data_IF_261701558658
#
_entry.id   IF_261701558658
#
_cell.length_a   1.000
_cell.length_b   1.000
_cell.length_c   1.000
_cell.angle_alpha   90.00
_cell.angle_beta   90.00
_cell.angle_gamma   90.00
#
_symmetry.space_group_name_H-M   'P 1'
#
loop_
_entity.id
_entity.type
_entity.pdbx_description
1 polymer ?
#
# COMPACT_ATOMS: atom_id res chain seq x y z
N UNK A 1 -4.44 -40.45 5.44
CA UNK A 1 -3.25 -39.71 4.58
C UNK A 1 -3.15 -40.15 2.84
N UNK A 2 -4.49 -40.06 2.04
CA UNK A 2 -4.05 -40.36 0.61
C UNK A 2 -5.15 -39.18 0.03
N UNK A 3 -5.84 -38.27 0.62
CA UNK A 3 -6.38 -37.44 0.00
C UNK A 3 -6.29 -35.86 -0.31
N UNK A 4 -4.48 -35.85 0.25
CA UNK A 4 -3.86 -34.78 0.16
C UNK A 4 -3.13 -34.46 -0.80
N UNK A 5 -3.05 -35.36 -1.65
CA UNK A 5 -2.01 -35.83 -3.04
C UNK A 5 -2.24 -35.27 -4.18
N UNK A 6 -3.97 -34.72 -4.32
CA UNK A 6 -4.33 -34.68 -5.51
C UNK A 6 -4.15 -32.79 -5.55
N UNK A 7 -4.02 -32.13 -4.07
CA UNK A 7 -4.44 -30.66 -3.79
C UNK A 7 -2.91 -30.07 -4.20
N UNK A 8 -1.79 -30.63 -4.05
CA UNK A 8 -0.50 -30.16 -3.69
C UNK A 8 -0.06 -29.91 -5.23
N UNK A 9 -0.67 -31.28 -6.34
CA UNK A 9 -0.56 -31.04 -7.48
C UNK A 9 -0.48 -29.94 -8.23
N UNK A 10 -1.77 -29.41 -7.89
CA UNK A 10 -2.99 -28.28 -8.62
C UNK A 10 -2.44 -27.41 -8.15
N UNK A 11 -1.70 -26.87 -6.86
CA UNK A 11 -0.93 -25.69 -6.84
C UNK A 11 0.37 -25.52 -6.95
N UNK A 12 1.04 -27.16 -7.61
CA UNK A 12 2.32 -26.68 -7.98
C UNK A 12 2.44 -26.49 -9.25
N UNK A 13 1.23 -26.97 -9.78
CA UNK A 13 0.78 -26.97 -11.78
C UNK A 13 0.31 -25.60 -11.72
N UNK A 14 -0.58 -25.03 -10.83
CA UNK A 14 -0.71 -23.47 -10.61
C UNK A 14 0.72 -22.21 -11.00
N UNK A 15 1.19 -22.43 -9.72
CA UNK A 15 2.82 -22.36 -9.28
C UNK A 15 3.44 -22.42 -10.50
N UNK A 16 3.55 -23.37 -11.19
CA UNK A 16 4.24 -23.35 -12.75
C UNK A 16 3.92 -22.75 -13.86
N UNK A 17 2.86 -22.60 -13.76
CA UNK A 17 2.13 -21.60 -14.89
C UNK A 17 2.42 -20.20 -14.81
N UNK A 18 2.41 -20.21 -13.79
CA UNK A 18 3.02 -18.58 -13.32
C UNK A 18 4.26 -17.85 -13.68
N UNK A 19 5.57 -18.93 -13.68
CA UNK A 19 6.87 -18.88 -13.88
C UNK A 19 7.30 -18.65 -15.48
N UNK A 20 6.68 -19.00 -16.56
CA UNK A 20 6.90 -18.31 -17.55
C UNK A 20 5.90 -16.76 -18.15
N UNK A 21 4.93 -16.80 -17.03
CA UNK A 21 4.55 -15.11 -16.93
C UNK A 21 5.77 -13.97 -16.33
N UNK A 22 6.38 -14.58 -15.38
CA UNK A 22 7.70 -13.86 -15.12
C UNK A 22 9.12 -13.57 -15.84
N UNK A 23 9.50 -14.51 -16.53
CA UNK A 23 10.69 -14.52 -17.35
C UNK A 23 9.95 -13.84 -19.12
N UNK A 24 8.99 -13.36 -19.29
CA UNK A 24 9.04 -12.88 -20.43
C UNK A 24 8.65 -11.02 -20.10
N UNK A 25 9.01 -10.44 -19.14
CA UNK A 25 8.58 -9.61 -18.91
C UNK A 25 9.72 -8.24 -19.04
N UNK A 26 10.93 -8.94 -19.41
CA UNK A 26 12.40 -8.41 -19.24
C UNK A 26 12.17 -7.10 -20.60
N UNK A 27 11.75 -7.50 -21.77
CA UNK A 27 12.21 -6.16 -22.34
C UNK A 27 11.14 -4.72 -21.80
N UNK A 28 10.41 -4.36 -21.03
CA UNK A 28 9.84 -3.80 -20.68
C UNK A 28 10.26 -2.79 -19.95
N UNK A 29 11.25 -3.19 -18.56
CA UNK A 29 11.38 -2.79 -17.23
C UNK A 29 12.90 -2.16 -18.12
N UNK A 30 13.67 -2.86 -18.68
CA UNK A 30 14.68 -1.93 -19.75
C UNK A 30 14.84 -0.52 -20.37
N UNK A 31 13.34 -0.17 -20.67
CA UNK A 31 12.74 0.88 -21.28
C UNK A 31 12.54 2.11 -19.94
N UNK A 32 12.49 1.57 -19.21
CA UNK A 32 12.21 2.26 -17.99
C UNK A 32 13.23 2.30 -16.80
N UNK A 33 14.28 2.32 -17.23
CA UNK A 33 15.42 2.73 -16.30
C UNK A 33 15.41 3.99 -15.84
N UNK A 34 15.30 3.71 -14.25
CA UNK A 34 15.18 4.99 -13.77
C UNK A 34 16.33 5.33 -13.35
N UNK A 35 16.79 6.50 -13.87
CA UNK A 35 18.49 7.36 -14.10
C UNK A 35 18.39 8.38 -12.80
N UNK A 36 17.28 8.07 -12.05
CA UNK A 36 17.65 9.24 -10.64
C UNK A 36 18.33 8.76 -10.11
N UNK A 37 18.76 9.62 -9.06
CA UNK A 37 19.45 9.37 -7.85
C UNK A 37 18.56 8.34 -6.82
N UNK A 38 18.34 7.30 -6.84
CA UNK A 38 17.73 6.66 -5.90
C UNK A 38 18.56 6.48 -4.53
N UNK A 39 17.94 6.36 -3.29
CA UNK A 39 18.43 6.33 -2.26
C UNK A 39 18.39 4.63 -1.98
N UNK A 40 19.10 4.11 -2.08
CA UNK A 40 19.44 2.51 -1.33
C UNK A 40 18.56 2.10 -0.95
N UNK A 41 17.59 0.93 -1.25
CA UNK A 41 16.09 0.49 -0.72
C UNK A 41 16.77 -0.24 0.83
N UNK A 42 18.47 -0.85 0.86
CA UNK A 42 18.37 -1.10 2.06
C UNK A 42 18.78 -0.30 3.33
N UNK A 43 19.22 0.94 2.82
CA UNK A 43 19.64 2.11 3.84
C UNK A 43 18.28 2.41 4.28
N UNK A 44 16.80 2.79 3.03
CA UNK A 44 15.54 3.09 3.21
C UNK A 44 15.06 2.31 4.42
N UNK A 45 15.13 0.75 3.67
CA UNK A 45 14.56 0.13 5.05
C UNK A 45 15.05 -0.33 5.98
N UNK A 46 16.16 -0.09 6.24
CA UNK A 46 17.03 -0.09 8.14
C UNK A 46 16.41 1.02 8.41
N UNK A 47 16.38 2.36 7.76
CA UNK A 47 15.63 4.00 8.41
C UNK A 47 14.29 3.61 9.01
N UNK A 48 13.29 3.13 8.09
CA UNK A 48 12.21 2.36 8.30
C UNK A 48 11.97 1.95 9.58
N UNK A 49 12.79 1.06 9.99
CA UNK A 49 13.24 -0.14 10.92
C UNK A 49 13.34 0.84 12.40
N UNK A 50 14.10 1.49 12.18
CA UNK A 50 14.64 2.49 13.48
C UNK A 50 13.76 3.49 13.66
N UNK A 51 12.81 4.13 12.25
CA UNK A 51 11.92 5.14 13.08
C UNK A 51 10.55 4.45 13.70
N UNK A 52 10.46 3.27 12.79
CA UNK A 52 9.46 2.11 13.69
C UNK A 52 9.68 1.55 15.30
N UNK A 53 10.90 1.66 15.14
CA UNK A 53 11.27 1.50 17.04
C UNK A 53 11.68 2.87 17.87
N UNK A 54 11.55 4.24 17.36
CA UNK A 54 11.65 4.90 17.94
C UNK A 54 10.20 5.89 18.23
N UNK A 55 9.28 5.33 16.62
CA UNK A 55 7.59 5.63 17.35
C UNK A 55 7.18 4.76 18.60
N UNK A 56 7.78 3.58 18.39
CA UNK A 56 7.36 2.93 19.95
C UNK A 56 7.59 3.58 21.26
N UNK A 57 9.10 3.92 21.05
CA UNK A 57 9.77 4.57 22.44
C UNK A 57 9.38 5.49 23.10
N UNK A 58 8.91 6.81 21.95
CA UNK A 58 8.50 8.15 22.16
C UNK A 58 6.85 7.92 22.07
N UNK A 59 6.37 7.53 21.72
CA UNK A 59 4.63 7.51 21.42
C UNK A 59 3.61 6.91 22.03
N UNK A 60 4.42 5.20 22.46
CA UNK A 60 4.21 4.06 22.73
C UNK A 60 2.83 3.67 21.46
N UNK A 61 3.06 4.04 20.10
CA UNK A 61 2.07 3.81 19.22
C UNK A 61 3.06 3.31 18.12
N UNK A 62 2.34 2.10 17.67
CA UNK A 62 2.95 1.62 15.85
C UNK A 62 2.63 2.48 15.07
N UNK A 63 3.47 2.19 14.15
CA UNK A 63 3.68 3.35 12.71
C UNK A 63 2.07 2.42 12.04
N UNK A 64 0.91 3.10 11.46
CA UNK A 64 -0.15 2.33 11.03
C UNK A 64 -0.75 3.81 10.31
N UNK A 65 -1.38 3.65 8.89
CA UNK A 65 -2.06 4.81 8.21
C UNK A 65 -3.65 4.80 8.06
N UNK A 66 -3.95 3.50 8.26
CA UNK A 66 -5.74 2.94 7.91
C UNK A 66 -6.76 3.91 8.65
N UNK A 67 -6.15 3.86 10.04
CA UNK A 67 -7.50 4.67 10.64
C UNK A 67 -7.03 6.28 10.46
N UNK A 68 -5.94 7.09 9.47
CA UNK A 68 -6.24 7.60 9.20
C UNK A 68 -6.90 8.31 8.34
N UNK A 69 -7.29 7.67 7.52
CA UNK A 69 -8.17 7.82 6.71
C UNK A 69 -9.49 7.82 6.89
N UNK A 70 -10.22 6.76 8.28
CA UNK A 70 -11.28 6.83 8.71
C UNK A 70 -11.45 8.25 9.10
N UNK A 71 -10.72 8.66 10.27
CA UNK A 71 -10.35 10.07 10.77
C UNK A 71 -10.58 10.92 9.84
N UNK A 72 -9.87 11.09 8.74
CA UNK A 72 -10.29 12.36 7.57
C UNK A 72 -11.45 12.18 7.28
N UNK A 73 -11.74 10.82 6.46
CA UNK A 73 -13.66 11.06 6.26
C UNK A 73 -14.63 11.35 7.33
N UNK A 74 -14.66 11.09 8.52
CA UNK A 74 -15.10 11.81 9.68
C UNK A 74 -15.23 12.87 9.82
N UNK A 75 -13.91 13.83 9.43
CA UNK A 75 -13.31 14.94 9.43
C UNK A 75 -14.38 15.82 8.53
N UNK A 76 -14.43 15.31 7.30
CA UNK A 76 -15.09 15.70 6.16
C UNK A 76 -16.72 15.48 6.51
N UNK A 77 -16.71 14.44 6.72
CA UNK A 77 -18.22 13.93 7.43
C UNK A 77 -19.16 14.82 8.21
N UNK A 78 -18.24 15.26 9.23
CA UNK A 78 -18.80 16.18 10.30
C UNK A 78 -18.63 17.70 9.63
N UNK A 79 -17.87 18.16 8.16
CA UNK A 79 -17.90 19.26 8.07
C UNK A 79 -19.36 19.42 7.10
N UNK A 80 -19.97 18.48 6.38
CA UNK A 80 -20.98 18.61 5.40
C UNK A 80 -22.33 17.36 5.97
N UNK A 81 -22.22 16.35 6.80
CA UNK A 81 -23.25 15.80 7.54
C UNK A 81 -22.95 15.55 8.89
N UNK A 82 -22.91 16.57 9.85
CA UNK A 82 -22.92 16.35 10.81
C UNK A 82 -23.25 15.72 12.07
N UNK A 83 -24.64 15.63 11.70
CA UNK A 83 -25.52 14.60 12.84
C UNK A 83 -25.36 13.14 12.33
N UNK A 84 -25.37 12.86 10.70
CA UNK A 84 -25.12 11.41 10.76
C UNK A 84 -23.89 10.72 11.10
N UNK A 85 -22.72 12.13 10.85
CA UNK A 85 -21.15 11.56 11.24
C UNK A 85 -21.38 10.96 13.05
N UNK A 86 -22.15 11.77 13.17
CA UNK A 86 -21.90 11.61 14.98
C UNK A 86 -22.85 10.56 15.14
N UNK A 87 -23.90 9.99 14.54
CA UNK A 87 -24.73 9.24 15.13
C UNK A 87 -24.00 7.72 14.76
N UNK A 88 -22.71 7.56 13.76
CA UNK A 88 -22.26 6.44 13.51
C UNK A 88 -21.67 5.58 14.71
N UNK A 89 -21.56 4.23 14.93
CA UNK A 89 -21.48 3.72 16.28
C UNK A 89 -19.83 3.56 16.07
N UNK A 90 -19.04 3.53 14.58
CA UNK A 90 -17.71 3.97 14.49
C UNK A 90 -17.38 5.02 15.47
N UNK A 91 -17.78 6.42 14.80
CA UNK A 91 -17.39 7.87 15.38
C UNK A 91 -17.65 7.84 16.83
N UNK A 92 -18.48 7.19 17.30
CA UNK A 92 -18.47 7.48 19.25
C UNK A 92 -17.77 6.60 19.99
N UNK A 93 -16.98 5.53 19.07
CA UNK A 93 -16.11 4.50 20.01
C UNK A 93 -15.04 5.40 19.60
N UNK A 94 -14.33 5.60 18.46
CA UNK A 94 -13.41 6.57 18.06
C UNK A 94 -13.90 8.08 17.37
N UNK A 95 -13.29 8.91 18.30
CA UNK A 95 -13.29 10.24 17.74
C UNK A 95 -12.60 10.60 16.42
N UNK A 96 -13.13 11.15 15.52
CA UNK A 96 -12.65 11.53 14.43
C UNK A 96 -12.17 13.21 14.82
N UNK A 97 -10.90 12.92 15.65
CA UNK A 97 -9.96 14.06 16.36
C UNK A 97 -8.43 13.86 15.58
N UNK A 98 -8.12 15.04 15.64
CA UNK A 98 -6.51 14.91 15.20
C UNK A 98 -5.93 14.00 16.42
N UNK A 99 -5.14 12.74 15.50
CA UNK A 99 -4.37 12.15 16.32
C UNK A 99 -2.93 11.74 15.40
N UNK A 100 -2.32 10.37 16.29
CA UNK A 100 -0.94 10.26 16.18
C UNK A 100 -1.20 9.57 14.54
N UNK A 101 -1.86 8.72 13.68
CA UNK A 101 -2.16 8.39 12.43
C UNK A 101 -2.00 9.29 11.58
N UNK A 102 -3.16 10.51 11.80
CA UNK A 102 -3.30 11.21 10.61
C UNK A 102 -1.92 12.28 10.95
N UNK A 103 -1.36 12.64 11.78
CA UNK A 103 -0.17 13.26 11.75
C UNK A 103 1.33 12.44 10.92
N UNK A 104 1.31 11.17 11.59
CA UNK A 104 1.87 10.35 10.54
C UNK A 104 2.04 10.36 9.17
N UNK A 105 0.49 10.23 8.44
CA UNK A 105 0.35 10.11 7.33
C UNK A 105 0.60 11.52 6.55
N UNK A 106 0.23 12.86 7.20
CA UNK A 106 0.72 13.96 7.07
C UNK A 106 2.01 14.54 6.45
N UNK A 107 2.66 13.63 7.92
CA UNK A 107 4.38 13.61 7.90
C UNK A 107 4.94 13.33 6.72
N UNK A 108 4.12 12.37 6.59
CA UNK A 108 5.15 11.28 5.16
C UNK A 108 4.98 11.72 3.74
N UNK A 109 3.53 12.82 3.67
CA UNK A 109 3.39 13.59 2.45
C UNK A 109 4.32 15.04 2.61
N UNK A 110 4.44 15.29 3.78
CA UNK A 110 5.63 16.47 3.51
C UNK A 110 7.34 15.86 3.19
N UNK A 111 7.67 14.76 3.81
CA UNK A 111 8.66 14.07 3.97
C UNK A 111 8.54 13.48 2.41
N UNK A 112 8.18 12.87 1.61
CA UNK A 112 7.62 12.90 0.20
C UNK A 112 7.72 13.54 -1.03
N UNK A 113 7.73 15.14 -0.33
CA UNK A 113 7.61 16.19 -1.28
C UNK A 113 8.92 16.73 -0.62
N UNK A 114 9.32 16.59 0.03
CA UNK A 114 10.60 17.46 0.17
C UNK A 114 11.80 16.19 -0.59
N UNK A 115 11.82 14.97 -0.47
CA UNK A 115 12.70 13.62 -0.91
C UNK A 115 12.49 13.89 -2.48
N UNK A 116 10.68 14.18 -2.86
CA UNK A 116 11.21 14.54 -4.34
C UNK A 116 11.90 15.59 -4.86
N UNK A 117 11.63 16.52 -3.92
CA UNK A 117 12.20 17.94 -4.75
C UNK A 117 13.87 18.09 -4.52
N UNK A 118 14.43 17.23 -3.51
CA UNK A 118 15.56 17.35 -3.15
C UNK A 118 16.47 16.39 -4.18
N UNK A 119 15.80 15.15 -4.44
CA UNK A 119 16.17 14.33 -4.94
C UNK A 119 16.10 14.47 -7.08
N UNK A 120 15.43 16.08 -7.80
CA UNK A 120 15.07 16.30 -8.72
C UNK A 120 14.02 15.79 -9.23
N UNK A 121 13.20 14.99 -8.56
CA UNK A 121 12.31 14.05 -9.48
C UNK A 121 10.57 14.32 -9.37
N UNK A 122 11.30 15.60 -8.93
CA UNK A 122 9.60 16.28 -9.43
C UNK A 122 9.42 16.73 -10.42
N UNK A 123 8.39 16.18 -11.17
CA UNK A 123 8.51 16.08 -12.69
C UNK A 123 7.35 16.73 -13.14
N UNK A 124 6.85 16.87 -12.32
CA UNK A 124 5.29 17.47 -12.41
C UNK A 124 4.38 16.42 -13.28
N UNK A 125 4.57 15.47 -13.52
CA UNK A 125 3.87 14.46 -14.41
C UNK A 125 2.68 13.28 -14.03
N UNK A 126 1.50 13.97 -14.93
CA UNK A 126 0.27 13.13 -13.93
C UNK A 126 0.10 12.02 -14.04
N UNK A 127 0.75 10.71 -15.12
CA UNK A 127 0.80 9.70 -15.24
C UNK A 127 1.94 9.37 -14.98
N UNK A 128 2.43 8.34 -14.44
CA UNK A 128 3.57 7.03 -14.18
C UNK A 128 3.44 7.11 -15.56
N UNK A 129 5.09 6.87 -15.86
CA UNK A 129 5.61 6.33 -16.86
C UNK A 129 5.30 5.44 -17.47
N UNK A 130 5.31 3.78 -16.43
CA UNK A 130 4.76 2.66 -16.76
C UNK A 130 3.23 2.41 -17.11
N UNK A 131 2.73 3.76 -16.60
CA UNK A 131 0.89 3.40 -17.20
C UNK A 131 1.11 4.23 -18.40
N UNK A 132 1.77 5.13 -19.40
CA UNK A 132 1.97 5.71 -20.33
C UNK A 132 2.01 4.87 -21.32
N UNK A 133 3.20 3.80 -21.16
CA UNK A 133 4.20 2.88 -22.07
C UNK A 133 3.01 1.83 -22.02
N UNK A 134 1.46 1.64 -21.06
CA UNK A 134 0.72 0.37 -21.42
C UNK A 134 -0.83 0.81 -21.95
N UNK A 135 -0.89 2.32 -21.32
CA UNK A 135 -2.09 2.36 -21.61
C UNK A 135 -2.28 3.85 -22.92
N UNK A 136 -1.11 4.38 -23.36
CA UNK A 136 -0.89 5.09 -24.00
C UNK A 136 -1.44 6.94 -22.84
N UNK A 137 -0.74 7.79 -23.90
CA UNK A 137 -1.17 9.12 -23.32
C UNK A 137 -2.46 9.77 -23.38
N UNK A 138 -3.37 10.74 -22.66
CA UNK A 138 -4.57 11.02 -22.26
C UNK A 138 -5.35 10.06 -21.90
N UNK A 139 -4.58 9.03 -20.87
CA UNK A 139 -5.93 7.82 -20.27
C UNK A 139 -6.24 8.42 -18.64
N UNK A 140 -5.67 9.63 -18.34
CA UNK A 140 -5.81 10.08 -17.42
C UNK A 140 -7.37 9.89 -16.68
N UNK A 141 -8.30 9.74 -17.32
CA UNK A 141 -9.47 9.13 -16.83
C UNK A 141 -9.65 7.79 -16.34
N UNK A 142 -8.85 6.84 -17.47
CA UNK A 142 -8.71 5.66 -16.89
C UNK A 142 -8.27 5.19 -15.62
N UNK A 143 -7.44 6.17 -15.74
CA UNK A 143 -5.86 6.10 -14.46
C UNK A 143 -6.71 6.55 -13.45
N UNK A 144 -7.32 7.47 -13.38
CA UNK A 144 -8.20 7.86 -11.90
C UNK A 144 -9.41 6.69 -11.61
N UNK A 145 -10.32 6.86 -11.95
CA UNK A 145 -10.59 5.29 -12.78
C UNK A 145 -10.51 4.36 -11.66
N UNK A 146 -9.11 3.42 -12.29
CA UNK A 146 -8.44 2.57 -11.71
C UNK A 146 -8.13 2.61 -10.31
N UNK A 147 -7.63 4.09 -10.34
CA UNK A 147 -6.93 4.30 -8.95
C UNK A 147 -7.90 4.41 -8.13
N UNK A 148 -9.16 4.90 -7.92
CA UNK A 148 -10.26 5.48 -6.94
C UNK A 148 -10.58 3.41 -7.16
N UNK A 149 -10.93 3.18 -7.75
CA UNK A 149 -11.38 1.55 -7.50
C UNK A 149 -11.01 0.88 -6.93
N UNK A 150 -9.21 0.84 -7.06
CA UNK A 150 -8.56 0.07 -6.14
C UNK A 150 -8.07 0.52 -5.06
N UNK A 151 -8.24 1.89 -4.78
CA UNK A 151 -8.39 2.46 -3.04
C UNK A 151 -9.28 2.23 -2.35
N UNK A 152 -10.78 2.20 -2.86
CA UNK A 152 -11.88 1.21 -2.32
C UNK A 152 -11.36 -0.09 -2.06
N UNK A 153 -11.32 -0.62 -3.01
CA UNK A 153 -11.00 -2.20 -2.39
C UNK A 153 -9.79 -2.37 -1.51
N UNK A 154 -8.59 -1.77 -1.49
CA UNK A 154 -7.44 -1.68 -0.51
C UNK A 154 -7.84 -1.19 0.97
N UNK A 155 -9.23 -0.12 1.19
CA UNK A 155 -9.47 0.57 2.26
C UNK A 155 -10.22 -0.73 2.57
N UNK A 156 -11.55 -1.24 1.95
CA UNK A 156 -12.18 -2.26 2.52
C UNK A 156 -11.41 -3.73 3.18
N UNK A 157 -10.22 -3.88 2.23
CA UNK A 157 -9.34 -5.11 2.54
C UNK A 157 -8.85 -4.63 3.78
N UNK A 158 -8.16 -3.42 3.94
CA UNK A 158 -7.47 -3.49 5.06
C UNK A 158 -8.62 -3.11 6.58
N UNK A 159 -9.42 -2.87 6.27
CA UNK A 159 -10.65 -2.75 7.40
C UNK A 159 -11.00 -4.20 7.76
N UNK A 160 -11.48 -5.27 6.87
CA UNK A 160 -11.37 -6.98 7.46
C UNK A 160 -10.17 -7.14 7.70
N UNK A 161 -8.95 -7.11 7.21
CA UNK A 161 -7.86 -7.53 8.00
C UNK A 161 -7.50 -7.11 9.31
N UNK A 162 -7.69 -5.88 9.82
CA UNK A 162 -7.59 -4.92 11.02
C UNK A 162 -6.43 -4.02 10.94
N UNK A 163 -5.94 -3.94 9.67
CA UNK A 163 -4.87 -3.34 9.32
C UNK A 163 -4.48 -3.18 8.29
N UNK A 164 -3.58 -1.90 7.76
CA UNK A 164 -3.01 -1.88 6.17
C UNK A 164 -1.36 -2.38 6.20
N UNK A 165 -0.36 -2.59 5.04
CA UNK A 165 0.51 -2.92 5.02
C UNK A 165 1.54 -2.21 5.93
N UNK A 166 1.06 -1.05 6.47
CA UNK A 166 2.34 -0.22 7.19
C UNK A 166 1.56 -0.78 9.25
N UNK A 167 0.56 -1.43 9.30
CA UNK A 167 0.31 -1.67 10.29
C UNK A 167 0.62 -3.50 10.34
N UNK A 168 0.40 -4.11 9.33
CA UNK A 168 0.76 -5.56 9.59
C UNK A 168 2.05 -5.53 8.95
N UNK A 169 2.81 -5.03 7.85
CA UNK A 169 4.14 -5.41 7.16
C UNK A 169 4.83 -5.01 7.43
N UNK A 170 5.09 -3.29 8.37
CA UNK A 170 5.84 -2.65 8.93
C UNK A 170 6.16 -3.19 10.34
N UNK A 171 5.11 -2.42 11.30
CA UNK A 171 4.95 -3.02 12.33
C UNK A 171 4.36 -3.75 13.22
N UNK A 172 3.86 -4.89 12.64
CA UNK A 172 3.40 -6.14 12.96
C UNK A 172 4.18 -7.27 12.84
N UNK A 173 4.65 -7.05 11.64
CA UNK A 173 6.04 -7.87 11.45
C UNK A 173 7.54 -7.86 12.53
N UNK A 174 7.24 -6.54 12.84
CA UNK A 174 8.21 -6.19 13.81
C UNK A 174 8.26 -6.52 15.10
N UNK A 175 6.98 -6.36 15.31
CA UNK A 175 6.55 -7.04 16.47
C UNK A 175 6.64 -8.84 16.86
N UNK A 176 6.82 -9.71 15.86
CA UNK A 176 6.56 -10.77 15.44
C UNK A 176 5.71 -11.28 15.50
N UNK A 177 4.36 -10.63 14.94
CA UNK A 177 3.21 -11.27 14.90
C UNK A 177 2.70 -12.35 13.89
N UNK A 178 2.61 -13.25 14.52
CA UNK A 178 2.13 -14.31 13.58
C UNK A 178 1.29 -13.68 12.41
N UNK A 179 -0.31 -13.29 13.23
CA UNK A 179 -1.39 -13.05 12.15
C UNK A 179 -0.68 -12.10 11.30
N UNK A 180 0.37 -11.03 11.61
CA UNK A 180 0.47 -10.03 10.68
C UNK A 180 1.40 -10.72 9.53
N UNK A 181 2.73 -11.58 9.93
CA UNK A 181 3.12 -12.24 8.83
C UNK A 181 2.33 -12.86 7.70
N UNK A 182 1.42 -13.69 8.07
CA UNK A 182 0.56 -14.29 7.13
C UNK A 182 -0.44 -13.16 6.75
N UNK A 183 -1.12 -12.58 7.04
CA UNK A 183 -1.53 -11.09 6.15
C UNK A 183 -0.63 -9.92 4.89
N UNK A 184 0.19 -9.93 5.44
CA UNK A 184 1.69 -10.05 4.43
C UNK A 184 1.90 -10.79 3.01
N UNK A 185 2.06 -12.09 3.81
CA UNK A 185 1.91 -13.00 2.89
C UNK A 185 0.87 -12.55 1.68
N UNK A 186 -0.87 -12.78 2.22
CA UNK A 186 -1.75 -12.50 1.67
C UNK A 186 -2.02 -11.68 0.70
N UNK A 187 -1.73 -10.07 1.74
CA UNK A 187 -1.29 -8.79 0.70
C UNK A 187 -0.12 -9.11 -0.77
N UNK A 188 0.73 -9.57 -0.79
CA UNK A 188 1.61 -9.77 -1.91
C UNK A 188 1.41 -10.90 -2.75
N UNK A 189 0.62 -12.00 -2.29
CA UNK A 189 -0.34 -12.71 -3.42
C UNK A 189 -1.43 -11.99 -4.20
N UNK A 190 -2.30 -11.42 -3.33
CA UNK A 190 -3.29 -10.20 -3.87
C UNK A 190 -2.30 -9.32 -5.07
N UNK A 191 -1.18 -8.35 -4.84
CA UNK A 191 -0.37 -7.78 -5.33
C UNK A 191 -0.02 -8.45 -6.74
N UNK A 192 0.89 -9.21 -6.62
CA UNK A 192 0.92 -9.93 -7.37
C UNK A 192 0.41 -10.33 -8.68
N UNK A 193 -0.95 -10.92 -7.92
CA UNK A 193 -2.46 -11.60 -9.12
C UNK A 193 -2.80 -10.68 -9.93
N UNK A 194 -2.61 -8.67 -9.27
CA UNK A 194 -3.41 -7.96 -9.73
C UNK A 194 -2.26 -7.36 -10.71
N UNK A 195 -0.89 -6.97 -10.32
CA UNK A 195 0.07 -6.85 -11.17
C UNK A 195 0.62 -7.41 -12.69
N UNK A 196 0.81 -8.76 -12.16
CA UNK A 196 1.25 -9.47 -13.17
C UNK A 196 0.10 -8.80 -14.92
N UNK A 197 -0.98 -9.46 -14.30
CA UNK A 197 -2.43 -9.13 -15.93
C UNK A 197 -1.96 -7.77 -15.89
N UNK A 198 -1.67 -6.72 -15.02
CA UNK A 198 -1.65 -5.33 -15.94
C UNK A 198 -0.60 -4.91 -16.49
N UNK A 199 0.33 -5.15 -15.99
CA UNK A 199 1.81 -4.96 -16.54
C UNK A 199 2.77 -6.22 -17.38
N UNK A 200 2.53 -7.32 -17.35
CA UNK A 200 3.70 -8.25 -17.68
C UNK A 200 3.08 -8.59 -19.20
N UNK A 201 2.80 -7.34 -20.32
CA UNK A 201 3.08 -7.77 -21.29
C UNK A 201 3.97 -6.62 -22.30
#
# INVERSE_FOLDING_TARGET
MSALRPRLTWVAAALLVLLPGIAMAEPAVDALQYDGPAWSPYIVGAAIGVLSWLTFYFSDKPIGASSAYATLAGMLGKLFVRKHTESLDYYKKEPAVVNWELVFVLATIVGGFIAATTGGEFTGRWLPPMWEVRFGEGTLGLRAFVAVSGGVLMAFGARLAGGCTSGHGISGTLQLNVASWLAVICFFIGGIAVAIPLYAR
#
